data_IF_413027920058
#
_entry.id   IF_413027920058
#
_cell.length_a   1.000
_cell.length_b   1.000
_cell.length_c   1.000
_cell.angle_alpha   90.00
_cell.angle_beta   90.00
_cell.angle_gamma   90.00
#
_symmetry.space_group_name_H-M   'P 1'
#
loop_
_entity.id
_entity.type
_entity.pdbx_description
1 polymer ?
#
# COMPACT_ATOMS: atom_id res chain seq x y z
N UNK A 1 48.34 17.19 -3.41
CA UNK A 1 47.32 17.73 -2.67
C UNK A 1 45.87 17.62 -4.15
N UNK A 2 45.91 16.18 -3.83
CA UNK A 2 45.07 15.36 -4.85
C UNK A 2 43.08 15.40 -4.99
N UNK A 3 43.01 16.11 -5.82
CA UNK A 3 41.29 16.13 -6.12
C UNK A 3 40.48 15.83 -5.21
N UNK A 4 39.89 16.73 -4.05
CA UNK A 4 38.35 15.58 -3.73
C UNK A 4 37.04 16.51 -4.09
N UNK A 5 37.45 17.31 -5.28
CA UNK A 5 36.08 17.61 -6.57
C UNK A 5 35.57 16.51 -7.02
N UNK A 6 36.28 15.58 -7.26
CA UNK A 6 35.35 14.35 -8.00
C UNK A 6 34.76 13.22 -6.98
N UNK A 7 35.07 12.72 -5.99
CA UNK A 7 34.36 12.25 -5.36
C UNK A 7 32.84 12.46 -4.70
N UNK A 8 32.67 14.14 -4.55
CA UNK A 8 31.31 14.68 -3.56
C UNK A 8 30.00 14.73 -4.74
N UNK A 9 30.43 15.00 -6.08
CA UNK A 9 29.54 14.64 -7.01
C UNK A 9 28.98 13.61 -7.11
N UNK A 10 29.78 12.48 -7.45
CA UNK A 10 29.24 10.83 -7.62
C UNK A 10 28.88 10.24 -6.58
N UNK A 11 28.89 10.74 -5.04
CA UNK A 11 28.43 10.29 -3.59
C UNK A 11 26.83 10.84 -4.02
N UNK A 12 27.16 12.61 -4.13
CA UNK A 12 25.30 12.99 -4.55
C UNK A 12 24.81 12.17 -5.54
N UNK A 13 25.16 11.71 -6.13
CA UNK A 13 24.27 11.06 -7.10
C UNK A 13 24.10 9.60 -6.62
N UNK A 14 24.87 9.01 -6.36
CA UNK A 14 24.97 7.66 -5.60
C UNK A 14 23.32 7.50 -4.59
N UNK A 15 23.37 8.73 -3.78
CA UNK A 15 22.38 9.21 -2.33
C UNK A 15 21.22 9.09 -3.32
N UNK A 16 21.01 10.09 -4.42
CA UNK A 16 20.10 10.07 -5.10
C UNK A 16 19.32 9.62 -5.59
N UNK A 17 20.40 8.74 -6.75
CA UNK A 17 19.95 7.20 -7.19
C UNK A 17 19.12 6.29 -6.18
N UNK A 18 19.47 6.16 -5.05
CA UNK A 18 19.07 5.61 -3.84
C UNK A 18 17.67 5.66 -3.15
N UNK A 19 17.80 7.10 -3.34
CA UNK A 19 16.53 7.60 -2.97
C UNK A 19 15.17 7.09 -3.72
N UNK A 20 15.97 7.70 -5.19
CA UNK A 20 15.29 7.30 -6.52
C UNK A 20 14.72 5.87 -6.19
N UNK A 21 15.12 5.02 -6.41
CA UNK A 21 14.76 3.50 -6.29
C UNK A 21 14.12 3.49 -5.38
N UNK A 22 14.08 3.75 -3.66
CA UNK A 22 13.53 3.75 -2.49
C UNK A 22 12.10 4.24 -2.85
N UNK A 23 11.96 5.54 -3.66
CA UNK A 23 10.71 6.39 -3.72
C UNK A 23 10.02 5.37 -4.91
N UNK A 24 10.14 4.72 -5.93
CA UNK A 24 9.88 3.49 -6.58
C UNK A 24 9.24 2.59 -5.73
N UNK A 25 10.13 1.66 -4.97
CA UNK A 25 9.54 0.44 -4.18
C UNK A 25 8.21 1.69 -3.12
N UNK A 26 8.37 2.20 -2.31
CA UNK A 26 7.10 2.96 -1.95
C UNK A 26 5.87 3.71 -2.56
N UNK A 27 6.50 3.59 -4.14
CA UNK A 27 5.05 4.26 -4.70
C UNK A 27 4.39 2.28 -4.90
N UNK A 28 4.73 1.21 -5.37
CA UNK A 28 4.72 0.05 -5.75
C UNK A 28 3.61 -0.32 -4.36
N UNK A 29 4.34 0.07 -3.39
CA UNK A 29 3.48 -0.64 -1.99
C UNK A 29 2.25 0.05 -1.69
N UNK A 30 2.71 1.87 -1.77
CA UNK A 30 1.65 2.68 -2.04
C UNK A 30 -0.12 1.95 -2.64
N UNK A 31 0.46 1.72 -3.91
CA UNK A 31 -0.59 1.87 -4.61
C UNK A 31 -1.33 0.67 -3.94
N UNK A 32 -0.69 -0.60 -3.76
CA UNK A 32 -0.98 -1.85 -3.42
C UNK A 32 -2.09 -1.35 -2.52
N UNK A 33 -1.69 -0.99 -1.49
CA UNK A 33 -2.83 -0.43 -0.52
C UNK A 33 -3.63 0.26 -0.99
N UNK A 34 -3.89 1.24 -1.83
CA UNK A 34 -5.17 2.09 -2.20
C UNK A 34 -5.75 0.92 -3.11
N UNK A 35 -5.09 -0.04 -3.35
CA UNK A 35 -5.90 -0.69 -4.39
C UNK A 35 -6.89 -2.01 -3.80
N UNK A 36 -5.85 -2.70 -2.02
CA UNK A 36 -6.83 -2.65 -1.61
C UNK A 36 -7.53 -2.28 -0.98
N UNK A 37 -7.56 -0.99 -0.47
CA UNK A 37 -9.01 -0.50 0.25
C UNK A 37 -9.90 0.02 -0.54
N UNK A 38 -9.81 0.16 -2.02
CA UNK A 38 -10.99 -0.03 -3.10
C UNK A 38 -11.38 -0.99 -2.87
N UNK A 39 -11.20 -2.39 -3.03
CA UNK A 39 -11.20 -3.54 -2.78
C UNK A 39 -12.71 -3.61 -1.82
N UNK A 40 -11.75 -3.25 -0.89
CA UNK A 40 -13.14 -3.34 0.73
C UNK A 40 -13.91 -2.53 0.41
N UNK A 41 -13.87 -1.29 0.03
CA UNK A 41 -14.66 -0.69 -0.23
C UNK A 41 -15.98 -0.78 -0.63
N UNK A 42 -15.45 -1.42 -1.92
CA UNK A 42 -16.57 -1.91 -2.64
C UNK A 42 -17.56 -3.13 -2.18
N UNK A 43 -16.47 -4.67 -1.67
CA UNK A 43 -16.94 -5.72 -1.09
C UNK A 43 -18.15 -5.03 0.33
N UNK A 44 -17.57 -3.46 1.24
CA UNK A 44 -18.75 -3.10 1.95
C UNK A 44 -19.74 -2.40 1.11
N UNK A 45 -19.57 -1.98 0.37
CA UNK A 45 -20.97 -1.32 -0.13
C UNK A 45 -21.92 -2.15 -1.10
N UNK A 46 -21.48 -3.05 -1.72
CA UNK A 46 -22.22 -4.33 -2.02
C UNK A 46 -22.78 -5.06 -1.30
N UNK A 47 -22.11 -5.29 -0.07
CA UNK A 47 -22.88 -5.92 1.12
C UNK A 47 -23.87 -5.59 1.36
N UNK A 48 -23.88 -4.05 2.06
CA UNK A 48 -24.88 -3.26 2.84
C UNK A 48 -25.63 -3.16 1.23
N UNK A 49 -25.51 -2.55 0.35
CA UNK A 49 -26.53 -2.24 0.06
C UNK A 49 -27.61 -3.80 -0.67
N UNK A 50 -27.28 -5.07 -0.21
CA UNK A 50 -27.49 -6.43 -0.84
C UNK A 50 -28.58 -6.56 0.66
N UNK A 51 -27.75 -6.39 1.73
CA UNK A 51 -28.46 -6.55 3.15
C UNK A 51 -29.92 -5.38 2.97
N UNK A 52 -29.50 -4.41 2.53
CA UNK A 52 -30.59 -3.29 2.91
C UNK A 52 -32.04 -2.93 2.31
N UNK A 53 -31.33 -3.80 0.81
CA UNK A 53 -32.74 -3.92 -0.40
C UNK A 53 -33.48 -5.26 -0.13
N UNK A 54 -32.63 -6.07 0.37
CA UNK A 54 -33.10 -7.79 1.01
C UNK A 54 -34.11 -7.44 2.66
N UNK A 55 -33.73 -7.16 3.48
CA UNK A 55 -34.39 -6.29 4.46
C UNK A 55 -35.53 -5.50 4.21
N UNK A 56 -35.12 -4.61 3.23
CA UNK A 56 -36.73 -3.70 2.59
C UNK A 56 -37.70 -4.92 1.81
N UNK A 57 -37.16 -5.70 0.94
CA UNK A 57 -38.50 -6.14 0.40
C UNK A 57 -38.94 -7.28 1.34
N UNK A 58 -38.49 -8.09 2.41
CA UNK A 58 -38.70 -8.61 3.47
C UNK A 58 -39.94 -7.86 4.46
N UNK A 59 -39.29 -6.65 4.69
CA UNK A 59 -40.23 -6.36 5.23
C UNK A 59 -41.88 -5.52 4.84
N UNK A 60 -41.20 -5.25 3.78
CA UNK A 60 -42.58 -4.80 2.57
C UNK A 60 -43.41 -5.96 2.98
N UNK A 61 -43.08 -7.14 2.13
CA UNK A 61 -43.82 -8.59 1.85
C UNK A 61 -44.39 -8.92 3.44
N UNK A 62 -43.84 -9.12 5.01
CA UNK A 62 -44.61 -9.80 5.12
C UNK A 62 -45.68 -8.05 6.10
N UNK A 63 -45.73 -7.49 5.37
CA UNK A 63 -46.94 -6.29 6.16
C UNK A 63 -47.99 -6.36 5.36
N UNK A 64 -47.52 -7.01 3.77
CA UNK A 64 -48.61 -6.96 2.91
C UNK A 64 -49.08 -8.54 2.60
N UNK A 65 -48.50 -9.80 3.74
CA UNK A 65 -48.98 -10.80 3.40
C UNK A 65 -48.96 -11.50 1.92
N UNK A 66 -48.38 -11.05 1.72
CA UNK A 66 -48.34 -11.61 -0.20
C UNK A 66 -47.66 -12.14 -0.86
N UNK A 67 -46.42 -12.35 0.02
CA UNK A 67 -46.11 -13.56 -0.45
C UNK A 67 -44.91 -14.24 0.45
N UNK A 68 -45.36 -15.05 1.54
CA UNK A 68 -44.54 -15.77 2.45
C UNK A 68 -43.26 -16.67 2.14
N UNK A 69 -42.69 -17.16 1.32
CA UNK A 69 -41.75 -17.50 0.63
C UNK A 69 -40.90 -15.98 0.12
N UNK A 70 -41.14 -15.15 -0.40
CA UNK A 70 -40.33 -14.59 -0.92
C UNK A 70 -39.65 -13.32 0.78
N UNK A 71 -40.33 -13.28 1.58
CA UNK A 71 -40.59 -12.87 3.17
C UNK A 71 -39.23 -13.71 3.32
N UNK A 72 -39.08 -15.25 3.48
CA UNK A 72 -38.09 -15.87 3.95
C UNK A 72 -37.13 -15.69 3.48
N UNK A 73 -36.84 -15.34 2.08
CA UNK A 73 -35.43 -15.67 1.05
C UNK A 73 -35.14 -14.34 1.64
N UNK A 74 -35.60 -13.20 1.69
CA UNK A 74 -35.21 -11.69 1.77
C UNK A 74 -34.23 -11.63 3.16
N UNK A 75 -35.31 -12.36 3.58
CA UNK A 75 -34.70 -11.97 5.26
C UNK A 75 -33.42 -13.02 5.44
N UNK A 76 -33.48 -13.84 4.66
CA UNK A 76 -32.03 -14.53 5.19
C UNK A 76 -31.12 -14.26 4.51
N UNK A 77 -31.35 -13.74 3.08
CA UNK A 77 -30.12 -13.03 2.22
C UNK A 77 -29.73 -12.18 3.31
N UNK A 78 -30.55 -10.96 3.97
CA UNK A 78 -30.26 -9.94 4.39
C UNK A 78 -29.21 -10.35 5.74
N UNK A 79 -29.97 -11.55 6.40
CA UNK A 79 -29.20 -11.63 7.99
C UNK A 79 -27.56 -12.10 7.14
N UNK A 80 -27.61 -12.97 6.29
CA UNK A 80 -26.27 -13.32 5.89
C UNK A 80 -25.82 -12.29 5.54
N UNK A 81 -25.49 -11.36 4.58
CA UNK A 81 -25.02 -10.15 4.22
C UNK A 81 -24.66 -9.21 5.81
N UNK A 82 -25.78 -8.85 6.15
CA UNK A 82 -25.10 -8.20 7.67
C UNK A 82 -24.42 -9.12 8.25
N UNK A 83 -24.31 -10.22 8.35
CA UNK A 83 -23.37 -11.37 9.07
C UNK A 83 -22.26 -11.45 8.72
N UNK A 84 -21.94 -10.91 7.33
CA UNK A 84 -20.79 -10.84 6.39
C UNK A 84 -20.25 -9.74 6.69
N UNK A 85 -20.85 -8.68 7.00
CA UNK A 85 -20.40 -7.43 7.42
C UNK A 85 -19.68 -7.13 8.64
N UNK A 86 -20.07 -7.85 9.75
CA UNK A 86 -20.11 -7.78 11.37
C UNK A 86 -18.73 -9.18 11.72
N UNK A 87 -18.50 -9.93 10.62
CA UNK A 87 -17.60 -11.07 10.62
C UNK A 87 -15.94 -10.12 9.64
N UNK A 88 -16.24 -10.04 8.52
CA UNK A 88 -15.62 -9.60 7.73
C UNK A 88 -14.82 -8.15 7.85
N UNK A 89 -15.58 -7.36 9.02
CA UNK A 89 -15.23 -6.01 8.57
C UNK A 89 -14.74 -5.34 7.69
N UNK A 90 -15.28 -5.27 6.36
CA UNK A 90 -14.64 -4.47 5.47
C UNK A 90 -14.17 -3.29 5.49
N UNK A 91 -15.01 -2.41 5.82
CA UNK A 91 -14.83 -1.15 6.31
C UNK A 91 -13.77 -0.72 7.26
N UNK A 92 -13.29 -1.57 8.31
CA UNK A 92 -11.94 -1.64 9.19
C UNK A 92 -10.74 -1.99 8.18
N UNK A 93 -11.21 -3.15 7.11
CA UNK A 93 -9.84 -3.70 6.50
C UNK A 93 -9.33 -2.18 5.52
N UNK A 94 -10.72 -1.26 5.02
CA UNK A 94 -10.13 -0.66 4.07
C UNK A 94 -9.80 0.80 4.38
N UNK A 95 -10.15 1.05 6.28
CA UNK A 95 -9.32 2.15 6.44
C UNK A 95 -7.90 1.82 6.82
N UNK A 96 -7.46 0.69 7.14
CA UNK A 96 -5.74 0.45 7.74
C UNK A 96 -5.54 0.68 6.30
N UNK A 97 -6.02 -0.23 5.28
CA UNK A 97 -4.84 -0.03 3.88
C UNK A 97 -4.91 1.46 3.48
N UNK A 98 -5.96 2.46 3.95
CA UNK A 98 -5.77 4.19 3.59
C UNK A 98 -5.18 5.02 4.07
N UNK A 99 -4.43 3.99 5.32
CA UNK A 99 -4.27 4.71 6.30
C UNK A 99 -2.29 4.40 5.75
N UNK A 100 -2.16 3.12 5.84
CA UNK A 100 -0.90 2.85 5.62
C UNK A 100 -0.36 3.55 4.11
N UNK A 101 -1.11 3.42 3.02
CA UNK A 101 -1.37 4.02 1.60
C UNK A 101 -0.67 5.49 1.81
N UNK A 102 -1.62 6.49 3.06
CA UNK A 102 -1.35 7.43 3.00
C UNK A 102 -0.05 7.76 3.82
N UNK A 103 0.34 7.15 4.75
CA UNK A 103 1.66 7.28 4.89
C UNK A 103 3.13 7.16 4.42
N UNK A 104 3.07 6.16 3.42
CA UNK A 104 3.96 5.47 2.27
C UNK A 104 3.69 6.48 1.43
N UNK A 105 2.51 7.55 0.68
CA UNK A 105 2.62 8.30 -0.22
C UNK A 105 3.18 9.56 0.91
N UNK A 106 3.06 10.06 2.08
CA UNK A 106 3.72 10.62 2.79
C UNK A 106 5.52 10.54 2.69
N UNK A 107 5.74 9.76 3.01
CA UNK A 107 7.08 9.29 2.64
C UNK A 107 7.74 9.47 1.37
N UNK A 108 7.00 8.86 0.36
CA UNK A 108 7.72 9.34 -0.88
C UNK A 108 7.44 10.88 -1.46
N UNK A 109 6.56 11.21 -0.94
CA UNK A 109 7.00 13.36 -0.64
C UNK A 109 8.24 13.56 -0.35
N UNK A 110 8.34 13.09 1.01
CA UNK A 110 9.83 13.80 1.56
C UNK A 110 10.73 13.16 1.02
N UNK A 111 11.25 11.85 0.67
CA UNK A 111 12.21 11.61 -0.34
C UNK A 111 12.34 11.86 -1.09
N UNK A 112 11.53 12.73 -2.45
CA UNK A 112 11.58 13.45 -3.59
C UNK A 112 11.95 14.49 -3.23
N UNK A 113 11.19 15.21 -1.93
CA UNK A 113 11.85 16.71 -1.50
C UNK A 113 13.28 16.60 -1.54
N UNK A 114 14.03 15.36 -0.38
CA UNK A 114 15.35 15.58 -0.26
C UNK A 114 15.65 15.31 -1.64
N UNK A 115 15.70 14.77 -2.80
CA UNK A 115 15.87 14.56 -4.03
C UNK A 115 16.39 16.32 -4.17
N UNK A 116 15.25 17.25 -4.16
CA UNK A 116 15.34 18.41 -5.16
C UNK A 116 15.29 19.11 -4.84
N UNK A 117 15.74 18.86 -3.10
CA UNK A 117 16.30 20.26 -2.07
C UNK A 117 17.28 20.01 -1.72
N UNK A 118 17.87 19.66 -0.68
CA UNK A 118 18.61 18.90 -0.14
C UNK A 118 20.17 17.94 -0.72
N UNK A 119 19.72 17.26 -1.93
CA UNK A 119 20.53 16.71 -2.84
C UNK A 119 20.57 18.34 -4.06
N UNK A 120 20.07 19.40 -4.15
CA UNK A 120 20.24 20.35 -5.28
C UNK A 120 21.80 20.50 -5.65
N UNK A 121 22.00 20.73 -6.94
CA UNK A 121 23.38 21.22 -7.51
C UNK A 121 23.74 22.63 -6.99
N UNK A 122 22.72 23.40 -6.69
CA UNK A 122 22.52 24.71 -5.50
C UNK A 122 22.74 24.22 -4.30
N UNK A 123 22.65 23.29 -3.67
CA UNK A 123 22.64 23.19 -2.20
C UNK A 123 23.98 23.27 -1.47
N UNK A 124 24.65 23.38 -0.96
CA UNK A 124 26.05 23.55 -0.18
C UNK A 124 26.44 22.01 -0.12
N UNK A 125 27.60 21.68 -0.52
CA UNK A 125 28.36 20.41 -0.56
C UNK A 125 28.88 19.91 0.76
N UNK A 126 27.35 19.52 1.41
CA UNK A 126 27.32 18.26 2.90
C UNK A 126 27.80 16.54 2.99
N UNK A 127 28.51 15.76 2.55
CA UNK A 127 28.25 14.59 2.46
C UNK A 127 28.14 14.01 3.57
N UNK A 128 28.50 14.23 4.57
CA UNK A 128 27.98 13.40 5.90
C UNK A 128 26.47 13.76 6.37
N UNK A 129 25.75 14.72 5.78
CA UNK A 129 24.38 14.84 6.25
C UNK A 129 23.74 13.92 5.04
N UNK A 130 24.29 14.31 3.76
CA UNK A 130 23.49 13.03 3.08
C UNK A 130 23.63 11.43 3.27
N UNK A 131 24.75 11.45 3.73
CA UNK A 131 24.52 9.51 3.86
C UNK A 131 23.63 9.12 5.27
N UNK A 132 22.85 10.12 5.72
CA UNK A 132 21.75 9.37 6.41
C UNK A 132 20.34 9.50 5.49
N UNK A 133 20.06 10.17 4.60
CA UNK A 133 18.85 10.19 4.27
C UNK A 133 18.24 8.63 3.73
N UNK A 134 18.98 8.12 3.22
CA UNK A 134 18.65 6.94 2.23
C UNK A 134 17.94 5.72 3.45
N UNK A 135 18.82 5.76 4.92
CA UNK A 135 18.39 4.94 5.86
C UNK A 135 17.69 5.66 6.64
N UNK A 136 17.17 6.86 6.78
CA UNK A 136 15.52 7.52 7.50
C UNK A 136 14.82 7.39 6.72
N UNK A 137 14.66 7.01 5.32
CA UNK A 137 13.59 6.70 4.66
C UNK A 137 13.50 5.23 4.45
N UNK A 138 14.35 4.25 4.17
CA UNK A 138 14.10 3.42 4.97
C UNK A 138 13.56 2.84 6.14
N UNK A 139 14.12 2.84 7.09
CA UNK A 139 13.93 3.01 8.44
C UNK A 139 12.21 3.44 8.72
N UNK A 140 11.53 4.51 8.30
CA UNK A 140 10.55 5.28 8.11
C UNK A 140 9.86 4.04 7.40
N UNK A 141 9.99 3.26 6.13
CA UNK A 141 9.35 2.84 5.64
C UNK A 141 9.04 1.72 6.51
N UNK A 142 10.22 1.06 6.89
CA UNK A 142 10.26 -0.61 7.50
C UNK A 142 8.97 -0.44 8.85
N UNK A 143 9.12 0.68 9.54
CA UNK A 143 8.48 1.24 10.60
C UNK A 143 6.69 0.87 10.17
N UNK A 144 6.58 2.05 8.59
CA UNK A 144 5.13 2.03 8.47
C UNK A 144 4.86 0.63 8.12
N UNK A 145 5.00 0.04 7.28
CA UNK A 145 5.52 -1.59 6.54
C UNK A 145 5.55 -2.66 7.87
N UNK A 146 5.80 -2.96 8.73
CA UNK A 146 5.50 -3.25 10.12
C UNK A 146 3.83 -2.89 10.83
N UNK A 147 3.55 -1.69 10.58
CA UNK A 147 2.09 -1.37 11.28
C UNK A 147 1.41 -1.49 10.26
N UNK A 148 1.36 -1.96 9.06
CA UNK A 148 0.65 -1.78 7.90
C UNK A 148 -0.03 -3.12 7.82
N UNK A 149 -1.39 -3.34 7.51
CA UNK A 149 -1.85 -4.47 6.86
C UNK A 149 -0.89 -5.37 6.13
N UNK A 150 -1.45 -6.76 5.72
CA UNK A 150 -0.58 -7.49 5.24
C UNK A 150 -1.35 -7.47 3.81
N UNK A 151 -0.54 -7.28 2.59
CA UNK A 151 -0.83 -7.27 1.08
C UNK A 151 -1.13 -8.77 1.09
N UNK A 152 -2.69 -8.90 0.04
CA UNK A 152 -2.87 -10.42 0.32
C UNK A 152 -1.67 -11.81 0.14
N UNK A 153 -2.26 -12.48 1.41
CA UNK A 153 -1.41 -13.71 1.32
C UNK A 153 -1.24 -14.42 -0.39
N UNK A 154 -2.01 -14.48 -0.67
CA UNK A 154 -2.00 -15.09 -2.42
C UNK A 154 -0.59 -14.03 -2.85
N UNK A 155 -0.22 -13.17 -3.19
CA UNK A 155 0.27 -12.25 -3.70
C UNK A 155 1.95 -12.55 -3.06
N UNK A 156 1.66 -12.59 -1.75
CA UNK A 156 3.05 -13.27 -0.52
C UNK A 156 3.41 -14.49 -1.24
N UNK A 157 2.43 -15.36 -1.31
CA UNK A 157 3.02 -17.01 -1.91
C UNK A 157 3.19 -16.96 -3.36
N UNK A 158 2.75 -16.09 -4.00
CA UNK A 158 3.59 -15.93 -5.07
C UNK A 158 4.83 -15.19 -5.43
N UNK A 159 4.80 -14.27 -4.60
CA UNK A 159 6.17 -13.86 -4.76
C UNK A 159 7.49 -14.61 -4.03
N UNK A 160 6.75 -15.57 -2.92
CA UNK A 160 7.80 -16.24 -2.24
C UNK A 160 7.99 -17.35 -3.14
N UNK A 161 7.23 -18.30 -4.35
CA UNK A 161 7.52 -19.27 -5.26
C UNK A 161 8.05 -17.98 -6.18
N UNK A 162 7.93 -17.02 -6.60
CA UNK A 162 9.12 -16.22 -7.64
C UNK A 162 10.30 -16.09 -7.21
N UNK A 163 10.42 -15.96 -6.07
CA UNK A 163 12.17 -15.70 -5.64
C UNK A 163 12.77 -16.81 -5.11
N UNK A 164 12.03 -18.02 -4.46
CA UNK A 164 12.64 -19.47 -4.48
C UNK A 164 12.80 -19.72 -6.18
N UNK A 165 12.37 -19.26 -6.74
CA UNK A 165 12.54 -19.75 -8.63
C UNK A 165 13.79 -18.98 -9.14
N UNK A 166 14.26 -17.90 -8.50
CA UNK A 166 15.35 -17.37 -8.49
C UNK A 166 15.33 -15.93 -10.12
N UNK A 167 13.98 -15.25 -10.02
CA UNK A 167 13.38 -14.35 -10.85
C UNK A 167 13.81 -13.26 -10.07
N UNK A 168 14.46 -12.64 -9.22
CA UNK A 168 15.16 -11.82 -8.64
C UNK A 168 16.89 -11.15 -8.60
N UNK A 169 17.10 -11.05 -9.77
CA UNK A 169 18.27 -10.59 -10.10
C UNK A 169 18.42 -8.96 -10.13
N UNK A 170 18.79 -8.14 -9.19
CA UNK A 170 18.77 -6.90 -9.28
C UNK A 170 19.69 -6.89 -10.69
N UNK A 171 19.20 -4.97 -11.35
CA UNK A 171 20.32 -4.77 -12.26
C UNK A 171 21.65 -4.16 -11.69
N UNK A 172 21.30 -3.96 -10.61
CA UNK A 172 22.77 -3.65 -9.72
C UNK A 172 23.55 -4.42 -9.83
N UNK A 173 23.23 -5.89 -9.44
CA UNK A 173 24.38 -6.77 -9.12
C UNK A 173 25.32 -7.14 -10.76
N UNK A 174 24.70 -6.67 -11.89
CA UNK A 174 25.11 -7.10 -13.11
C UNK A 174 26.18 -6.10 -13.58
N UNK A 175 26.47 -4.99 -12.68
CA UNK A 175 27.29 -4.02 -13.06
C UNK A 175 28.59 -3.92 -12.58
N UNK A 176 28.79 -4.63 -11.17
CA UNK A 176 29.76 -5.71 -10.55
C UNK A 176 30.67 -6.64 -11.13
N UNK A 177 30.40 -6.82 -12.30
CA UNK A 177 31.21 -8.69 -12.74
C UNK A 177 31.40 -8.51 -14.05
N UNK A 178 31.82 -6.95 -14.80
CA UNK A 178 32.02 -6.81 -16.21
C UNK A 178 34.16 -5.92 -15.98
#
# INVERSE_FOLDING_TARGET
MTTAHGFTPEFRRAVARELEDLSEDILWTEKAHFAHAEAHARINLWLGLTSTISASIAAATVLTEAAPVVTGAAALIAAITAGLLTFLKPREAELRHLTAGRQLNALRVRARQMIRIDLATSAPDDPRSWRSLPAEVASEKAKIDGEAPALSGRAFDRARTKIEAGHFEHESDSTQRS
#
